data_IF_591875701792
#
_entry.id   IF_591875701792
#
_cell.length_a   1.000
_cell.length_b   1.000
_cell.length_c   1.000
_cell.angle_alpha   90.00
_cell.angle_beta   90.00
_cell.angle_gamma   90.00
#
_symmetry.space_group_name_H-M   'P 1'
#
loop_
_entity.id
_entity.type
_entity.pdbx_description
1 polymer ?
#
# COMPACT_ATOMS: atom_id res chain seq x y z
N UNK A 1 -13.77 -40.58 30.18
CA UNK A 1 -12.86 -41.07 30.86
C UNK A 1 -12.12 -41.27 29.80
N UNK A 2 -11.07 -40.15 29.91
CA UNK A 2 -9.86 -40.18 28.76
C UNK A 2 -8.78 -40.74 29.12
N UNK A 3 -8.14 -41.82 29.09
CA UNK A 3 -7.02 -42.50 29.11
C UNK A 3 -6.08 -40.88 28.92
N UNK A 4 -4.97 -40.99 30.33
CA UNK A 4 -4.20 -39.96 30.00
C UNK A 4 -3.02 -41.74 29.58
N UNK A 5 -2.55 -41.07 28.52
CA UNK A 5 -1.23 -41.48 28.00
C UNK A 5 -0.54 -42.60 29.32
N UNK A 6 -0.79 -43.81 29.03
CA UNK A 6 0.08 -44.73 30.20
C UNK A 6 1.83 -44.14 29.76
N UNK A 7 2.70 -43.84 30.49
CA UNK A 7 4.20 -43.70 30.17
C UNK A 7 4.70 -44.75 30.01
N UNK A 8 4.67 -45.41 28.67
CA UNK A 8 5.54 -46.45 28.05
C UNK A 8 6.78 -46.34 28.38
N UNK A 9 8.02 -47.05 29.29
CA UNK A 9 9.00 -47.46 29.84
C UNK A 9 9.32 -48.30 28.68
N UNK A 10 9.30 -47.84 27.99
CA UNK A 10 9.95 -49.16 26.66
C UNK A 10 11.30 -48.98 26.71
N UNK A 11 12.42 -49.97 26.28
CA UNK A 11 13.55 -49.55 26.09
C UNK A 11 13.69 -48.87 24.62
N UNK A 12 14.21 -47.72 24.46
CA UNK A 12 15.14 -47.03 23.16
C UNK A 12 15.09 -47.92 22.09
N UNK A 13 14.92 -47.77 21.20
CA UNK A 13 15.45 -48.55 19.93
C UNK A 13 17.25 -48.15 19.73
N UNK A 14 18.03 -48.81 19.29
CA UNK A 14 19.21 -48.56 19.07
C UNK A 14 19.43 -47.91 17.27
N UNK A 15 18.05 -48.20 16.76
CA UNK A 15 18.20 -47.55 14.85
C UNK A 15 17.55 -46.23 14.80
N UNK A 16 18.88 -45.06 14.40
CA UNK A 16 19.04 -43.91 14.23
C UNK A 16 17.30 -43.68 13.23
N UNK A 17 16.85 -43.98 12.55
CA UNK A 17 16.17 -43.75 11.30
C UNK A 17 14.71 -44.24 11.93
N UNK A 18 14.88 -45.07 13.12
CA UNK A 18 13.23 -45.03 14.12
C UNK A 18 12.85 -44.38 15.23
N UNK A 19 14.39 -44.19 15.80
CA UNK A 19 14.15 -42.74 17.13
C UNK A 19 13.94 -41.54 16.19
N UNK A 20 14.34 -41.18 14.89
CA UNK A 20 14.11 -40.12 13.96
C UNK A 20 12.77 -40.28 14.02
N UNK A 21 11.85 -41.28 13.44
CA UNK A 21 10.69 -41.29 12.95
C UNK A 21 10.00 -40.85 14.63
N UNK A 22 10.10 -41.59 15.43
CA UNK A 22 9.13 -41.34 16.30
C UNK A 22 9.63 -40.03 17.17
N UNK A 23 10.84 -39.39 17.39
CA UNK A 23 10.41 -37.57 17.47
C UNK A 23 9.76 -36.96 16.60
N UNK A 24 10.27 -37.51 15.36
CA UNK A 24 9.13 -36.78 14.48
C UNK A 24 7.25 -36.78 14.39
N UNK A 25 7.08 -38.04 14.91
CA UNK A 25 5.57 -38.12 15.25
C UNK A 25 5.16 -37.93 16.86
N UNK A 26 6.30 -38.02 18.17
CA UNK A 26 6.08 -36.55 18.79
C UNK A 26 5.83 -34.92 18.53
N UNK A 27 7.00 -34.49 17.55
CA UNK A 27 6.71 -33.22 17.35
C UNK A 27 5.33 -33.08 16.65
N UNK A 28 4.64 -33.63 15.87
CA UNK A 28 3.33 -33.75 15.30
C UNK A 28 2.36 -33.19 16.33
N UNK A 29 2.49 -34.82 16.82
CA UNK A 29 1.38 -34.43 18.23
C UNK A 29 1.64 -32.60 19.21
N UNK A 30 2.95 -32.38 19.57
CA UNK A 30 3.14 -31.36 19.93
C UNK A 30 2.83 -30.45 19.36
N UNK A 31 2.53 -30.06 17.86
CA UNK A 31 1.98 -29.40 17.13
C UNK A 31 0.56 -29.34 17.26
N UNK A 32 0.08 -30.34 16.41
CA UNK A 32 -1.03 -29.95 16.58
C UNK A 32 -2.03 -30.04 18.03
N UNK A 33 -1.39 -30.40 19.39
CA UNK A 33 -1.88 -30.04 20.49
C UNK A 33 -2.25 -28.39 20.49
N UNK A 34 -1.57 -27.69 19.96
CA UNK A 34 -1.67 -25.98 19.99
C UNK A 34 -2.66 -26.28 19.63
N UNK A 35 -3.52 -25.96 18.03
CA UNK A 35 -4.66 -25.68 17.54
C UNK A 35 -5.98 -26.61 18.75
N UNK A 36 -5.71 -27.51 19.09
CA UNK A 36 -6.91 -28.59 19.76
C UNK A 36 -6.89 -27.62 21.72
N UNK A 37 -5.62 -27.30 21.60
CA UNK A 37 -5.32 -26.19 23.30
C UNK A 37 -6.41 -24.62 22.51
N UNK A 38 -5.89 -24.05 21.69
CA UNK A 38 -6.78 -23.38 21.20
C UNK A 38 -8.14 -23.31 20.76
N UNK A 39 -8.95 -24.64 20.60
CA UNK A 39 -10.30 -24.68 20.12
C UNK A 39 -10.96 -24.68 21.48
N UNK A 40 -10.62 -25.13 22.58
CA UNK A 40 -10.82 -25.73 23.93
C UNK A 40 -11.25 -24.38 24.88
N UNK A 41 -9.66 -23.61 24.34
CA UNK A 41 -9.99 -22.42 24.75
C UNK A 41 -11.16 -20.87 24.42
N UNK A 42 -11.13 -21.21 23.31
CA UNK A 42 -12.27 -20.42 22.09
C UNK A 42 -13.64 -21.03 23.02
N UNK A 43 -13.72 -22.17 22.67
CA UNK A 43 -15.03 -22.53 23.51
C UNK A 43 -15.62 -22.10 25.11
N UNK A 44 -14.35 -22.19 25.48
CA UNK A 44 -15.31 -21.48 27.45
C UNK A 44 -15.18 -20.65 27.38
N UNK A 45 -14.51 -19.27 26.77
CA UNK A 45 -14.58 -18.07 25.98
C UNK A 45 -15.74 -17.72 25.36
N UNK A 46 -16.18 -17.99 24.40
CA UNK A 46 -17.22 -17.93 23.70
C UNK A 46 -18.92 -18.47 24.46
N UNK A 47 -18.57 -19.29 25.00
CA UNK A 47 -19.87 -20.00 25.80
C UNK A 47 -19.83 -19.51 27.52
N UNK A 48 -18.75 -19.10 27.56
CA UNK A 48 -18.56 -18.21 29.09
C UNK A 48 -18.89 -19.29 29.78
N UNK A 49 -18.16 -20.66 30.07
CA UNK A 49 -18.27 -21.62 30.71
C UNK A 49 -17.72 -21.21 32.58
N UNK A 50 -16.46 -20.54 31.95
CA UNK A 50 -15.73 -19.99 33.63
C UNK A 50 -16.79 -19.51 34.32
N UNK A 51 -17.53 -18.18 33.68
CA UNK A 51 -18.45 -17.45 34.56
C UNK A 51 -19.59 -17.99 34.81
N UNK A 52 -19.97 -18.77 33.74
CA UNK A 52 -20.85 -20.14 34.60
C UNK A 52 -20.98 -20.95 35.77
N UNK A 53 -19.52 -20.89 36.01
CA UNK A 53 -19.31 -21.78 37.18
C UNK A 53 -18.53 -20.83 38.16
N UNK A 54 -19.20 -19.98 38.44
CA UNK A 54 -18.21 -18.78 39.42
C UNK A 54 -16.75 -18.35 39.37
N UNK A 55 -16.30 -19.02 38.45
CA UNK A 55 -14.74 -18.71 38.13
C UNK A 55 -15.21 -17.45 36.82
N UNK A 56 -13.68 -16.61 36.86
CA UNK A 56 -13.72 -15.62 35.82
C UNK A 56 -12.45 -16.49 34.75
N UNK A 57 -12.74 -15.63 33.46
CA UNK A 57 -12.23 -16.38 32.01
C UNK A 57 -10.19 -15.96 32.70
N UNK A 58 -9.87 -15.11 33.18
CA UNK A 58 -8.96 -14.44 33.25
C UNK A 58 -8.21 -15.85 34.40
N UNK A 59 -9.13 -15.75 35.39
CA UNK A 59 -8.27 -16.86 36.66
C UNK A 59 -8.63 -18.08 36.34
N UNK A 60 -9.70 -18.67 35.60
CA UNK A 60 -9.49 -20.04 34.57
C UNK A 60 -8.29 -20.61 33.96
N UNK A 61 -7.93 -19.13 33.28
CA UNK A 61 -6.55 -19.38 32.15
C UNK A 61 -5.21 -19.37 33.04
N UNK A 62 -5.01 -19.19 34.43
CA UNK A 62 -3.84 -18.39 35.27
C UNK A 62 -4.21 -20.11 35.61
N UNK A 63 -5.41 -20.69 36.13
CA UNK A 63 -5.11 -22.45 37.15
C UNK A 63 -4.62 -23.05 35.52
N UNK A 64 -4.27 -22.82 34.54
CA UNK A 64 -3.82 -23.61 33.57
C UNK A 64 -2.51 -23.26 33.07
N UNK A 65 -2.15 -22.41 34.24
CA UNK A 65 -0.66 -22.13 33.85
C UNK A 65 -0.58 -20.87 32.26
N UNK A 66 -1.55 -20.44 32.30
CA UNK A 66 -1.85 -19.53 31.14
C UNK A 66 -1.61 -17.77 31.37
N UNK A 67 -0.90 -16.70 30.87
CA UNK A 67 -1.59 -15.48 30.90
C UNK A 67 -2.59 -15.52 29.72
N UNK A 68 -3.37 -14.54 29.92
CA UNK A 68 -4.05 -13.81 28.86
C UNK A 68 -3.93 -13.82 27.75
N UNK A 69 -2.71 -13.52 27.62
CA UNK A 69 -1.90 -13.13 25.86
C UNK A 69 -1.64 -14.37 25.48
N UNK A 70 -0.92 -15.85 26.36
CA UNK A 70 -1.08 -17.01 25.90
C UNK A 70 -1.89 -17.06 25.43
N UNK A 71 -3.18 -17.38 26.05
CA UNK A 71 -4.22 -17.80 26.13
C UNK A 71 -5.42 -17.42 24.42
N UNK A 72 -5.06 -16.16 24.15
CA UNK A 72 -5.39 -15.44 23.54
C UNK A 72 -4.97 -15.76 21.53
N UNK A 73 -3.06 -16.15 21.96
CA UNK A 73 -2.49 -16.88 20.78
C UNK A 73 -2.93 -17.97 20.65
N UNK A 74 -3.46 -19.17 21.72
CA UNK A 74 -3.62 -19.84 21.50
C UNK A 74 -5.01 -20.29 20.28
N UNK A 75 -5.75 -19.41 20.87
CA UNK A 75 -7.20 -19.13 20.25
C UNK A 75 -6.90 -18.39 18.40
N UNK A 76 -6.15 -17.77 18.98
CA UNK A 76 -5.94 -17.18 17.49
C UNK A 76 -5.16 -18.37 16.39
N UNK A 77 -4.66 -19.10 17.22
CA UNK A 77 -3.92 -19.86 16.34
C UNK A 77 -4.32 -21.11 15.56
N UNK A 78 -5.55 -21.36 16.50
CA UNK A 78 -6.48 -22.06 16.08
C UNK A 78 -7.40 -21.55 14.87
N UNK A 79 -7.71 -20.10 14.91
CA UNK A 79 -8.95 -19.30 14.02
C UNK A 79 -7.85 -19.42 12.90
N UNK A 80 -7.15 -18.62 12.87
CA UNK A 80 -6.33 -18.81 11.70
C UNK A 80 -5.77 -20.05 11.00
N UNK A 81 -5.54 -21.02 11.62
CA UNK A 81 -4.78 -22.09 10.89
C UNK A 81 -5.72 -23.26 11.09
N UNK A 82 -6.60 -23.49 11.67
CA UNK A 82 -7.82 -24.54 12.27
C UNK A 82 -8.09 -25.20 10.82
N UNK A 83 -8.07 -24.83 9.46
CA UNK A 83 -8.52 -24.72 8.02
C UNK A 83 -7.15 -25.28 7.54
N UNK A 84 -6.10 -24.65 7.70
CA UNK A 84 -4.40 -25.05 6.84
C UNK A 84 -4.47 -26.50 6.96
N UNK A 85 -3.69 -26.91 6.19
CA UNK A 85 -3.28 -28.72 5.52
C UNK A 85 -1.63 -28.85 6.24
N UNK A 86 -1.61 -29.43 6.76
CA UNK A 86 0.15 -29.75 7.56
C UNK A 86 0.56 -28.61 8.25
N UNK A 87 -0.06 -28.07 9.13
CA UNK A 87 0.82 -27.22 10.34
C UNK A 87 1.27 -28.00 11.64
N UNK A 88 1.30 -28.60 11.38
CA UNK A 88 1.48 -29.85 12.35
C UNK A 88 2.79 -29.83 12.88
N UNK A 89 4.02 -29.84 11.52
CA UNK A 89 5.62 -29.96 11.59
C UNK A 89 5.81 -28.56 11.91
N UNK A 90 4.97 -27.60 11.40
CA UNK A 90 5.60 -26.15 12.28
C UNK A 90 5.58 -25.62 13.33
N UNK A 91 7.05 -26.04 14.26
CA UNK A 91 7.12 -25.08 15.83
C UNK A 91 6.58 -24.19 16.29
N UNK A 92 5.90 -24.28 17.60
CA UNK A 92 4.97 -23.34 18.31
C UNK A 92 5.54 -21.77 17.90
N UNK A 93 7.11 -21.92 18.17
CA UNK A 93 7.51 -20.70 18.02
C UNK A 93 7.05 -19.50 16.85
N UNK A 94 7.04 -20.42 15.72
CA UNK A 94 6.93 -20.49 13.89
C UNK A 94 5.23 -19.68 14.05
N UNK A 95 4.21 -20.52 14.28
CA UNK A 95 2.89 -20.20 14.93
C UNK A 95 2.77 -19.14 14.97
N UNK A 96 3.21 -18.65 16.54
CA UNK A 96 2.79 -17.59 16.98
C UNK A 96 3.25 -16.09 16.47
N UNK A 97 4.84 -16.57 15.32
CA UNK A 97 5.00 -15.56 14.88
C UNK A 97 4.35 -15.15 13.63
N UNK A 98 3.34 -15.99 12.83
CA UNK A 98 2.38 -16.06 11.53
C UNK A 98 1.10 -15.49 12.24
N UNK A 99 0.56 -15.47 13.47
CA UNK A 99 -0.35 -15.00 13.74
C UNK A 99 -0.65 -13.80 13.80
N UNK A 100 0.65 -13.17 13.60
CA UNK A 100 0.90 -11.38 13.96
C UNK A 100 1.28 -11.04 12.69
N UNK A 101 0.73 -12.02 11.61
CA UNK A 101 0.65 -11.14 10.23
C UNK A 101 -0.24 -10.57 10.03
N UNK A 102 -0.22 -9.47 8.62
CA UNK A 102 -1.29 -9.06 8.50
C UNK A 102 -2.69 -9.45 8.35
N UNK A 103 -3.80 -9.62 8.43
CA UNK A 103 -5.17 -10.38 7.95
C UNK A 103 -5.57 -10.67 6.38
N UNK A 104 -5.07 -10.04 6.22
CA UNK A 104 -5.10 -9.87 4.11
C UNK A 104 -3.91 -11.15 3.74
N UNK A 105 -2.89 -11.83 4.39
CA UNK A 105 -1.90 -12.92 4.24
C UNK A 105 -2.41 -14.01 4.42
N UNK A 106 -2.78 -14.73 3.54
CA UNK A 106 -3.49 -16.12 3.60
C UNK A 106 -2.43 -17.13 4.22
N UNK A 107 -2.54 -17.51 4.98
CA UNK A 107 -2.01 -18.51 6.18
C UNK A 107 -1.12 -19.57 5.33
N UNK A 108 -2.26 -19.96 4.59
CA UNK A 108 -1.67 -21.78 3.79
C UNK A 108 -0.52 -21.21 2.52
N UNK A 109 -1.13 -19.91 2.29
CA UNK A 109 -0.12 -19.32 0.97
C UNK A 109 1.02 -18.82 1.38
N UNK A 110 1.64 -18.49 2.76
CA UNK A 110 2.49 -18.06 2.86
C UNK A 110 3.58 -18.73 3.57
N UNK A 111 2.65 -20.43 4.21
CA UNK A 111 3.78 -21.45 4.57
C UNK A 111 4.01 -22.09 2.86
N UNK A 112 2.90 -22.30 2.40
CA UNK A 112 3.63 -22.96 0.89
C UNK A 112 4.61 -22.27 0.10
N UNK A 113 4.18 -20.88 0.25
CA UNK A 113 5.56 -20.27 -0.51
C UNK A 113 6.51 -20.02 -0.27
N UNK A 114 7.92 -19.62 -0.31
CA UNK A 114 9.46 -19.69 -0.13
C UNK A 114 9.49 -17.87 -0.01
N UNK A 115 10.06 -17.67 1.22
CA UNK A 115 10.49 -16.14 1.66
C UNK A 115 11.87 -15.76 1.70
N UNK A 116 12.19 -14.13 0.66
CA UNK A 116 13.30 -14.30 0.84
C UNK A 116 13.83 -13.55 2.93
N UNK A 117 14.95 -13.95 3.01
CA UNK A 117 15.13 -13.55 4.47
C UNK A 117 15.86 -11.98 3.79
N UNK A 118 15.57 -11.13 5.00
CA UNK A 118 16.12 -9.73 4.39
C UNK A 118 17.95 -9.43 4.52
N UNK A 119 18.28 -10.21 6.00
CA UNK A 119 19.71 -10.23 6.55
C UNK A 119 20.56 -11.22 5.65
N UNK A 120 19.95 -12.47 4.52
CA UNK A 120 20.67 -13.27 3.84
C UNK A 120 20.57 -12.98 2.58
N UNK A 121 19.65 -12.12 2.15
CA UNK A 121 19.02 -12.43 0.95
C UNK A 121 18.69 -14.19 0.09
N UNK A 122 18.65 -14.89 1.84
CA UNK A 122 18.61 -16.34 0.92
C UNK A 122 16.60 -16.59 0.54
N UNK A 123 16.49 -17.36 -0.44
CA UNK A 123 15.00 -17.78 -0.18
C UNK A 123 14.74 -18.99 0.62
N UNK A 124 14.14 -18.90 1.62
CA UNK A 124 13.72 -20.04 2.66
C UNK A 124 12.18 -20.66 2.89
N UNK A 125 11.74 -21.49 2.62
CA UNK A 125 10.32 -22.22 3.02
C UNK A 125 10.85 -22.06 4.79
N UNK A 126 8.87 -22.01 5.03
CA UNK A 126 9.15 -21.54 6.58
C UNK A 126 9.56 -22.33 7.27
N UNK A 127 9.29 -23.79 7.41
CA UNK A 127 10.10 -24.82 8.05
C UNK A 127 11.01 -24.70 8.09
N UNK A 128 12.07 -24.20 6.66
CA UNK A 128 13.49 -23.98 7.32
C UNK A 128 14.02 -23.01 7.80
N UNK A 129 13.14 -21.73 7.70
CA UNK A 129 13.63 -20.62 8.79
C UNK A 129 13.53 -20.82 10.30
N UNK A 130 14.74 -19.97 10.58
CA UNK A 130 14.56 -19.80 12.29
C UNK A 130 13.24 -18.71 12.42
N UNK A 131 12.50 -18.45 14.37
CA UNK A 131 12.08 -17.57 14.43
C UNK A 131 12.67 -16.21 13.72
N UNK A 132 13.67 -16.03 13.95
CA UNK A 132 14.66 -15.10 13.99
C UNK A 132 14.31 -14.40 12.47
N UNK A 133 14.96 -15.15 11.69
CA UNK A 133 14.83 -14.62 9.91
C UNK A 133 13.04 -14.97 9.85
N UNK A 134 11.92 -15.25 10.42
CA UNK A 134 10.83 -15.23 9.97
C UNK A 134 9.86 -14.03 10.84
N UNK A 135 10.38 -13.51 11.73
CA UNK A 135 10.47 -11.86 12.66
C UNK A 135 11.08 -11.22 11.66
N UNK A 136 12.31 -11.22 10.87
CA UNK A 136 12.42 -10.05 9.82
C UNK A 136 11.67 -10.28 8.47
N UNK A 137 11.47 -11.31 8.19
CA UNK A 137 10.25 -11.32 6.58
C UNK A 137 9.07 -10.75 8.05
N UNK A 138 8.07 -11.60 8.35
CA UNK A 138 7.25 -10.35 8.89
C UNK A 138 7.60 -9.03 8.89
N UNK A 139 8.52 -8.40 9.48
CA UNK A 139 9.08 -7.10 9.38
C UNK A 139 8.84 -6.55 8.59
N UNK A 140 9.80 -7.14 7.62
CA UNK A 140 9.60 -6.84 5.70
C UNK A 140 7.98 -6.36 5.55
N UNK A 141 7.43 -7.14 5.69
CA UNK A 141 6.28 -7.35 5.22
C UNK A 141 5.41 -6.31 5.50
N UNK A 142 5.20 -6.27 7.10
CA UNK A 142 4.80 -4.98 7.38
C UNK A 142 4.95 -3.53 6.98
N UNK A 143 6.25 -3.45 6.48
CA UNK A 143 7.20 -2.27 6.57
C UNK A 143 6.62 -2.14 4.69
N UNK A 144 6.59 -2.88 4.14
CA UNK A 144 5.68 -2.97 2.60
C UNK A 144 4.71 -2.53 3.05
N UNK A 145 3.76 -3.26 3.60
CA UNK A 145 2.09 -2.57 3.62
C UNK A 145 1.93 -1.08 4.02
N UNK A 146 3.00 -1.30 4.77
CA UNK A 146 2.68 0.67 5.61
C UNK A 146 2.78 1.53 4.27
N UNK A 147 4.26 1.33 3.56
CA UNK A 147 5.02 2.21 2.90
C UNK A 147 3.53 2.22 1.43
N UNK A 148 2.95 1.24 1.28
CA UNK A 148 2.04 0.68 0.19
C UNK A 148 1.24 1.60 0.48
N UNK A 149 0.35 1.71 1.48
CA UNK A 149 -0.78 2.39 2.02
C UNK A 149 -0.87 4.29 2.01
N UNK A 150 1.14 4.54 2.75
CA UNK A 150 1.29 5.79 2.55
C UNK A 150 1.01 6.61 1.05
N UNK A 151 1.67 5.74 0.24
CA UNK A 151 1.90 6.13 -1.36
C UNK A 151 0.17 6.31 -1.58
N UNK A 152 -0.38 4.72 -1.31
CA UNK A 152 -1.93 5.40 -1.09
C UNK A 152 -2.53 6.62 -1.69
N UNK A 153 -2.17 6.78 0.03
CA UNK A 153 -3.08 8.20 0.44
C UNK A 153 -2.08 9.54 0.52
N UNK A 154 -1.28 9.63 -0.55
CA UNK A 154 -0.44 10.29 -0.73
C UNK A 154 -0.66 10.69 -2.53
N UNK A 155 -0.93 9.70 -3.04
CA UNK A 155 -1.82 9.59 -4.28
C UNK A 155 -3.06 10.53 -4.68
N UNK A 156 -3.98 9.87 -3.72
CA UNK A 156 -5.28 10.60 -3.76
C UNK A 156 -5.13 11.79 -3.05
N UNK A 157 -4.77 11.98 -1.92
CA UNK A 157 -4.05 13.70 -1.67
C UNK A 157 -4.18 14.50 -2.72
N UNK A 158 -2.98 14.19 -3.89
CA UNK A 158 -2.78 14.85 -5.10
C UNK A 158 -3.65 15.06 -6.01
N UNK A 159 -4.84 13.78 -5.87
CA UNK A 159 -5.57 13.48 -7.03
C UNK A 159 -6.59 14.64 -6.62
N UNK A 160 -7.19 14.80 -5.53
CA UNK A 160 -7.94 15.92 -4.50
C UNK A 160 -7.43 16.99 -4.92
N UNK A 161 -6.22 18.01 -4.90
CA UNK A 161 -5.74 18.82 -4.75
C UNK A 161 -5.76 18.85 -6.20
N UNK A 162 -5.23 18.54 -7.37
CA UNK A 162 -5.69 18.45 -8.51
C UNK A 162 -7.02 18.67 -9.12
N UNK A 163 -7.60 17.99 -8.61
CA UNK A 163 -9.52 18.38 -9.00
C UNK A 163 -9.72 19.57 -8.51
N UNK A 164 -9.30 19.50 -7.26
CA UNK A 164 -9.53 21.40 -6.48
C UNK A 164 -9.22 22.37 -7.05
N UNK A 165 -7.84 22.34 -7.87
CA UNK A 165 -7.54 23.44 -8.60
C UNK A 165 -8.50 23.61 -9.68
N UNK A 166 -8.86 22.74 -10.76
CA UNK A 166 -9.87 22.48 -11.70
C UNK A 166 -11.07 22.93 -11.59
N UNK A 167 -11.43 23.19 -10.39
CA UNK A 167 -12.90 23.45 -10.08
C UNK A 167 -12.69 24.70 -9.59
N UNK A 168 -11.63 25.59 -9.16
CA UNK A 168 -11.68 26.89 -8.82
C UNK A 168 -12.38 27.67 -10.13
N UNK A 169 -13.24 29.02 -9.83
CA UNK A 169 -13.48 29.50 -11.41
C UNK A 169 -12.19 29.90 -11.56
N UNK A 170 -11.80 30.57 -12.86
CA UNK A 170 -11.04 31.82 -13.79
C UNK A 170 -11.01 32.78 -12.72
N UNK A 171 -9.27 33.57 -12.47
CA UNK A 171 -9.44 34.78 -11.40
C UNK A 171 -9.35 35.83 -11.92
N UNK A 172 -9.93 36.18 -13.75
CA UNK A 172 -9.67 36.79 -14.33
C UNK A 172 -11.53 37.35 -14.83
N UNK A 173 -11.82 38.00 -14.27
CA UNK A 173 -13.05 38.19 -15.02
C UNK A 173 -12.92 39.33 -16.11
N UNK A 174 -13.77 39.04 -17.05
CA UNK A 174 -13.99 39.79 -18.32
C UNK A 174 -14.75 41.08 -18.07
N UNK A 175 -13.90 41.75 -18.11
CA UNK A 175 -14.85 43.66 -18.71
C UNK A 175 -14.87 43.67 -19.56
N UNK A 176 -15.82 44.15 -20.43
CA UNK A 176 -15.77 44.65 -21.88
C UNK A 176 -15.93 46.32 -21.65
N UNK A 177 -15.12 46.67 -22.59
CA UNK A 177 -14.77 48.35 -22.65
C UNK A 177 -15.43 48.89 -23.93
N UNK A 178 -16.28 49.89 -23.32
CA UNK A 178 -17.33 50.56 -23.97
C UNK A 178 -16.69 50.91 -25.52
N UNK A 179 -16.20 51.36 -25.62
CA UNK A 179 -15.14 52.10 -26.54
C UNK A 179 -14.67 51.04 -27.86
N UNK A 180 -14.83 49.60 -27.57
CA UNK A 180 -14.52 48.78 -28.31
C UNK A 180 -15.75 48.31 -28.74
N UNK A 181 -16.82 48.18 -27.82
CA UNK A 181 -17.97 47.47 -28.49
C UNK A 181 -18.81 48.73 -29.82
N UNK A 182 -18.57 49.78 -29.12
CA UNK A 182 -19.00 51.13 -30.35
C UNK A 182 -17.73 50.80 -31.66
N UNK A 183 -16.87 50.73 -31.51
CA UNK A 183 -15.96 50.44 -32.69
C UNK A 183 -16.12 49.27 -33.41
N UNK A 184 -17.11 48.03 -33.26
CA UNK A 184 -16.87 46.66 -34.03
C UNK A 184 -18.57 47.48 -34.82
N UNK A 185 -19.46 47.86 -33.63
CA UNK A 185 -20.44 48.31 -34.15
C UNK A 185 -20.51 49.20 -35.54
N UNK A 186 -19.55 49.80 -35.56
CA UNK A 186 -18.80 50.74 -36.67
C UNK A 186 -18.69 49.95 -37.82
N UNK A 187 -17.78 48.82 -37.96
CA UNK A 187 -17.44 47.82 -38.50
C UNK A 187 -18.11 46.93 -39.47
N UNK A 188 -18.73 46.63 -38.40
CA UNK A 188 -20.89 45.89 -38.80
C UNK A 188 -21.30 46.51 -39.92
N UNK A 189 -21.12 47.57 -39.59
CA UNK A 189 -22.11 48.48 -40.15
C UNK A 189 -21.74 48.66 -41.69
N UNK A 190 -19.94 48.70 -41.89
CA UNK A 190 -19.34 49.19 -42.87
C UNK A 190 -18.82 48.01 -43.74
N UNK A 191 -18.79 46.67 -43.71
CA UNK A 191 -18.40 45.66 -44.04
C UNK A 191 -19.67 44.28 -44.33
N UNK A 192 -20.74 44.37 -43.42
CA UNK A 192 -21.34 43.01 -43.47
C UNK A 192 -21.20 42.02 -42.99
N UNK A 193 -21.73 41.21 -42.48
CA UNK A 193 -21.88 39.88 -41.79
C UNK A 193 -20.73 39.22 -41.97
N UNK A 194 -19.86 39.40 -41.61
CA UNK A 194 -18.41 38.52 -41.80
C UNK A 194 -18.76 37.11 -40.75
N UNK A 195 -19.18 35.93 -41.95
CA UNK A 195 -19.28 34.79 -41.72
C UNK A 195 -17.83 34.03 -41.61
N UNK A 196 -17.92 33.60 -40.26
CA UNK A 196 -16.13 32.87 -40.00
C UNK A 196 -15.37 33.70 -39.30
N UNK A 197 -15.20 33.98 -38.18
CA UNK A 197 -14.31 34.46 -37.49
C UNK A 197 -14.15 36.29 -37.75
N UNK A 198 -15.22 36.84 -37.13
CA UNK A 198 -14.65 38.03 -36.19
C UNK A 198 -13.78 37.88 -35.62
N UNK A 199 -12.70 38.67 -35.78
CA UNK A 199 -11.66 38.82 -35.25
C UNK A 199 -11.70 40.05 -34.12
N UNK A 200 -12.55 39.34 -33.06
CA UNK A 200 -12.44 39.96 -31.31
C UNK A 200 -10.81 40.16 -31.54
N UNK A 201 -10.60 41.98 -30.92
CA UNK A 201 -9.52 42.24 -30.62
C UNK A 201 -9.48 41.62 -28.91
N UNK A 202 -8.96 40.56 -29.05
CA UNK A 202 -8.31 39.64 -28.30
C UNK A 202 -7.04 40.86 -27.69
N UNK A 203 -7.21 41.29 -26.74
CA UNK A 203 -6.10 42.25 -26.10
C UNK A 203 -5.01 41.13 -25.90
N UNK A 204 -3.73 41.46 -25.67
CA UNK A 204 -2.83 40.30 -25.24
C UNK A 204 -3.32 39.35 -23.85
N UNK A 205 -3.43 40.44 -23.19
CA UNK A 205 -4.10 39.37 -21.78
C UNK A 205 -4.97 38.24 -21.52
N UNK A 206 -6.24 38.34 -22.99
CA UNK A 206 -6.79 37.81 -23.57
C UNK A 206 -6.56 36.18 -23.74
N UNK A 207 -5.63 36.20 -24.58
CA UNK A 207 -5.25 35.00 -25.39
C UNK A 207 -3.77 34.26 -24.52
N UNK A 208 -3.08 35.40 -23.52
CA UNK A 208 -2.11 34.73 -22.97
C UNK A 208 -2.66 34.26 -21.67
N UNK A 209 -3.78 34.69 -21.38
CA UNK A 209 -4.30 33.88 -19.77
C UNK A 209 -5.43 32.80 -20.28
N UNK A 210 -6.13 32.93 -21.49
CA UNK A 210 -6.44 31.65 -22.29
C UNK A 210 -5.60 30.65 -22.92
N UNK A 211 -4.30 30.54 -22.71
CA UNK A 211 -2.95 29.87 -23.20
C UNK A 211 -2.67 29.53 -21.79
N UNK A 212 -1.95 30.22 -20.79
CA UNK A 212 -1.89 29.55 -19.65
C UNK A 212 -3.13 28.88 -18.99
N UNK A 213 -3.93 29.12 -18.83
CA UNK A 213 -4.98 28.33 -18.60
C UNK A 213 -5.17 26.82 -19.53
N UNK A 214 -5.37 26.88 -20.20
CA UNK A 214 -5.03 25.65 -21.03
C UNK A 214 -3.45 24.79 -20.68
N UNK A 215 -2.67 25.77 -20.68
CA UNK A 215 -0.97 24.84 -20.39
C UNK A 215 -1.41 24.57 -18.73
N UNK A 216 -1.74 25.10 -18.12
CA UNK A 216 -2.49 24.89 -16.94
C UNK A 216 -3.34 23.58 -16.66
N UNK A 217 -4.33 23.26 -17.61
CA UNK A 217 -4.74 22.14 -17.59
C UNK A 217 -4.13 20.77 -18.15
N UNK A 218 -3.62 20.98 -19.33
CA UNK A 218 -2.41 20.12 -19.61
C UNK A 218 -1.77 19.86 -19.03
N UNK A 219 -0.91 20.51 -18.16
CA UNK A 219 0.23 20.13 -17.00
C UNK A 219 -0.77 19.21 -16.03
N UNK A 220 -1.45 20.01 -15.32
CA UNK A 220 -2.36 18.87 -14.32
C UNK A 220 -2.82 17.75 -14.83
N UNK A 221 -3.29 17.79 -16.12
CA UNK A 221 -3.53 16.57 -16.56
C UNK A 221 -2.43 15.22 -16.90
N UNK A 222 -0.88 15.77 -17.18
CA UNK A 222 0.28 15.05 -17.00
C UNK A 222 0.49 14.93 -15.53
N UNK A 223 0.25 15.25 -15.01
CA UNK A 223 0.59 15.18 -13.43
C UNK A 223 -0.31 14.02 -13.23
N UNK A 224 -1.70 14.21 -13.26
CA UNK A 224 -2.66 13.37 -12.99
C UNK A 224 -2.57 11.75 -13.56
N UNK A 225 -2.18 11.95 -14.95
CA UNK A 225 -1.29 10.66 -15.19
C UNK A 225 -0.25 9.47 -15.10
N UNK A 226 0.69 10.57 -14.24
CA UNK A 226 2.29 10.32 -14.25
C UNK A 226 1.70 10.27 -12.54
N UNK A 227 0.97 10.49 -11.59
CA UNK A 227 0.93 10.83 -10.27
C UNK A 227 1.63 9.27 -9.87
N UNK A 228 1.40 8.07 -10.25
CA UNK A 228 1.77 7.09 -9.81
C UNK A 228 3.55 6.89 -9.83
N UNK A 229 3.70 7.19 -10.29
CA UNK A 229 5.59 6.75 -10.70
C UNK A 229 6.13 8.25 -9.48
N UNK A 230 5.41 8.67 -8.82
CA UNK A 230 6.11 9.38 -7.84
C UNK A 230 6.12 8.98 -6.23
N UNK A 231 5.49 8.42 -6.24
CA UNK A 231 4.28 7.29 -4.94
C UNK A 231 5.00 5.86 -4.93
N UNK A 232 5.18 5.08 -6.42
CA UNK A 232 5.03 3.45 -6.09
C UNK A 232 6.39 3.33 -6.63
N UNK A 233 7.48 2.65 -5.52
CA UNK A 233 8.49 2.11 -5.99
C UNK A 233 8.70 0.73 -6.41
N UNK A 234 7.13 0.23 -6.52
CA UNK A 234 6.95 -0.99 -6.88
C UNK A 234 6.80 -0.62 -8.92
N UNK A 235 6.82 0.64 -9.48
CA UNK A 235 6.71 1.03 -10.25
C UNK A 235 7.92 1.08 -11.31
N UNK A 236 9.24 0.62 -10.29
CA UNK A 236 10.51 0.88 -10.85
C UNK A 236 11.07 -0.60 -10.55
N UNK A 237 10.74 -1.82 -9.74
CA UNK A 237 11.11 -3.12 -9.36
C UNK A 237 11.46 -3.80 -10.67
N UNK A 238 12.40 -4.02 -10.56
CA UNK A 238 12.74 -5.30 -11.94
C UNK A 238 13.08 -4.44 -12.93
N UNK A 239 13.56 -3.26 -13.53
CA UNK A 239 13.29 -2.48 -14.49
C UNK A 239 14.89 -2.79 -14.97
N UNK A 240 14.73 -2.78 -16.46
CA UNK A 240 16.30 -2.96 -17.21
C UNK A 240 17.09 -1.65 -16.67
N UNK A 241 18.16 -1.63 -16.88
CA UNK A 241 19.14 -0.68 -17.01
C UNK A 241 18.80 0.57 -17.80
N UNK A 242 18.36 -0.21 -19.37
CA UNK A 242 17.72 1.34 -20.61
C UNK A 242 16.66 1.61 -20.14
N UNK A 243 15.72 1.17 -19.58
CA UNK A 243 14.89 1.69 -19.02
C UNK A 243 14.82 3.03 -17.84
N UNK A 244 15.76 2.16 -17.01
CA UNK A 244 15.98 3.40 -16.05
C UNK A 244 16.88 4.81 -16.08
N UNK A 245 17.68 4.66 -17.46
CA UNK A 245 18.47 5.84 -18.77
C UNK A 245 17.38 6.55 -19.13
N UNK A 246 16.27 5.94 -19.43
CA UNK A 246 15.46 6.42 -20.29
C UNK A 246 14.61 7.48 -19.31
N UNK A 247 14.11 6.74 -18.00
CA UNK A 247 13.04 7.93 -16.94
C UNK A 247 14.41 8.80 -16.77
N UNK A 248 15.09 8.69 -16.49
CA UNK A 248 16.65 9.67 -15.41
C UNK A 248 16.91 10.69 -16.97
N UNK A 249 17.21 10.31 -18.03
CA UNK A 249 17.02 11.22 -19.12
C UNK A 249 15.66 12.38 -19.42
N UNK A 250 14.32 11.25 -19.64
CA UNK A 250 13.48 12.37 -19.79
C UNK A 250 12.85 13.42 -17.92
N UNK A 251 13.57 12.92 -17.13
CA UNK A 251 13.17 13.55 -15.94
C UNK A 251 13.86 14.91 -15.88
N UNK A 252 15.58 14.84 -16.67
CA UNK A 252 16.25 15.68 -16.56
C UNK A 252 15.92 17.04 -17.87
N UNK A 253 15.41 16.38 -19.05
CA UNK A 253 15.08 16.96 -19.91
C UNK A 253 13.72 17.61 -19.52
N UNK A 254 12.83 16.84 -18.57
CA UNK A 254 11.62 18.01 -18.13
C UNK A 254 12.15 19.01 -16.92
N UNK A 255 13.23 18.71 -16.32
CA UNK A 255 13.61 19.70 -15.31
C UNK A 255 14.07 20.89 -16.21
N UNK A 256 14.59 21.01 -16.91
CA UNK A 256 15.99 21.70 -17.97
C UNK A 256 15.11 22.67 -18.87
N UNK A 257 13.47 21.97 -19.11
CA UNK A 257 12.77 23.00 -20.17
C UNK A 257 11.75 23.60 -18.74
N UNK A 258 11.37 23.14 -17.59
CA UNK A 258 10.49 24.01 -16.63
C UNK A 258 11.30 24.90 -15.92
N UNK A 259 12.57 24.52 -15.79
CA UNK A 259 13.96 25.76 -14.91
C UNK A 259 13.99 26.89 -16.53
N UNK A 260 14.33 26.49 -17.55
CA UNK A 260 14.03 27.46 -19.12
C UNK A 260 13.05 28.26 -19.03
N UNK A 261 11.34 27.72 -19.10
CA UNK A 261 10.37 28.72 -19.17
C UNK A 261 9.93 29.28 -17.48
N UNK A 262 10.77 28.88 -16.55
CA UNK A 262 10.86 29.22 -15.29
C UNK A 262 11.78 31.10 -15.45
N UNK A 263 13.11 30.82 -16.35
CA UNK A 263 13.25 31.99 -16.08
C UNK A 263 12.86 32.98 -17.39
N UNK A 264 12.74 32.39 -18.35
CA UNK A 264 11.95 33.71 -19.30
C UNK A 264 10.47 34.02 -18.59
N UNK A 265 9.94 33.65 -17.88
CA UNK A 265 8.66 34.53 -16.61
C UNK A 265 9.32 34.60 -16.08
N UNK A 266 10.01 35.02 -15.00
CA UNK A 266 10.93 36.21 -13.74
C UNK A 266 11.16 37.01 -15.16
N UNK A 267 12.18 37.17 -16.03
CA UNK A 267 12.44 38.17 -17.13
C UNK A 267 11.47 39.01 -17.39
N UNK A 268 9.90 38.31 -17.57
CA UNK A 268 9.21 39.01 -18.53
C UNK A 268 8.27 40.14 -17.41
N UNK A 269 8.10 41.69 -17.91
CA UNK A 269 7.45 42.61 -17.00
C UNK A 269 6.24 42.03 -17.08
N UNK A 270 5.42 42.08 -15.76
CA UNK A 270 3.98 41.65 -15.75
C UNK A 270 3.10 42.99 -15.57
N UNK A 271 2.47 43.11 -16.67
CA UNK A 271 1.02 44.09 -16.90
C UNK A 271 1.76 45.33 -17.71
N UNK A 272 2.42 44.67 -18.04
CA UNK A 272 2.40 46.15 -19.99
C UNK A 272 2.56 45.81 -20.85
N UNK A 273 0.97 46.05 -21.46
CA UNK A 273 1.17 45.90 -22.54
C UNK A 273 1.49 46.61 -23.39
N UNK A 274 2.40 45.59 -24.27
CA UNK A 274 3.01 46.51 -25.86
C UNK A 274 2.00 45.89 -26.75
N UNK A 275 1.66 46.83 -27.27
CA UNK A 275 0.72 47.07 -28.53
C UNK A 275 2.10 47.38 -29.42
N UNK A 276 1.87 45.72 -30.05
CA UNK A 276 2.44 45.26 -31.20
C UNK A 276 1.47 45.84 -32.48
N UNK A 277 2.17 46.56 -33.15
CA UNK A 277 1.18 47.24 -34.24
C UNK A 277 2.09 46.05 -35.84
N UNK A 278 0.86 45.29 -36.06
CA UNK A 278 1.15 44.50 -36.89
C UNK A 278 1.07 45.26 -38.42
#
# INVERSE_FOLDING_TARGET
MTKVAEKQTGELSSDLATLTAEINAYKRVAGEAIFEIGRRLRKVKEEKLAEKQGEGWLKWCESLEFTRQTADKFIQAFEQFGDVRDVAHIQMGKVFEMIQLPYNIDRQEFIENPHTIPSTGQTKAVEDMTVRELREVKAALKAEEKARKEADERTEAIRDTLEAIRQQPPKTQYVPDPRVSDRLKRYEARYGDIDGIVTDRISNHTEVDGAAAQFADDVQTFLLNYAHLTTFKASFTGISDEAYENYVTSLDALKEFINGMQRVLDGTPKGKAEVIDI
#
